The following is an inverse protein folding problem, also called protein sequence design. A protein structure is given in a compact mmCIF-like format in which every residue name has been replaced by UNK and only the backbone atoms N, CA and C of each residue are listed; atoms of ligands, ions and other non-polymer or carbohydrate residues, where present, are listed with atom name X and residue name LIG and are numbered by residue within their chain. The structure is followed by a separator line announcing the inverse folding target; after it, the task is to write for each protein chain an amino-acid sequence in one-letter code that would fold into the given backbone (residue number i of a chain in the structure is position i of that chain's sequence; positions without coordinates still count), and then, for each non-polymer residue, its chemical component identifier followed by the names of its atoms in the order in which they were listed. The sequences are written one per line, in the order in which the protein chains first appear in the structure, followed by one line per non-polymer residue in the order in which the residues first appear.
data_IF_476695959630
#
_entry.id   IF_476695959630
#
_cell.length_a   1.000
_cell.length_b   1.000
_cell.length_c   1.000
_cell.angle_alpha   90.00
_cell.angle_beta   90.00
_cell.angle_gamma   90.00
#
_symmetry.space_group_name_H-M   'P 1'
#
loop_
_entity.id
_entity.type
_entity.pdbx_description
1 polymer ?
#
# COMPACT_ATOMS: atom_id res chain seq x y z
N UNK A 1 -15.82 7.82 -2.63
CA UNK A 1 -15.24 8.78 -3.06
C UNK A 1 -16.35 9.38 -2.94
N UNK A 2 -16.50 10.28 -2.25
CA UNK A 2 -17.67 11.23 -2.54
C UNK A 2 -17.40 12.36 -2.43
N UNK A 3 -15.66 12.70 -2.67
CA UNK A 3 -14.91 14.32 -2.92
C UNK A 3 -13.79 14.14 -3.39
N UNK A 4 -13.01 15.22 -3.24
CA UNK A 4 -11.47 15.15 -4.26
C UNK A 4 -10.86 14.55 -3.34
N UNK A 5 -10.98 14.98 -1.38
CA UNK A 5 -10.01 14.51 -1.03
C UNK A 5 -9.97 13.43 -0.67
N UNK A 6 -11.01 12.01 -1.36
CA UNK A 6 -11.03 10.78 -1.24
C UNK A 6 -10.62 10.43 -1.99
N UNK A 7 -10.24 10.80 -3.66
CA UNK A 7 -9.55 10.59 -4.62
C UNK A 7 -7.71 11.09 -3.51
N UNK A 8 -7.25 12.06 -3.29
CA UNK A 8 -6.14 12.41 -3.12
C UNK A 8 -5.76 11.30 -2.35
N UNK A 9 -6.52 10.48 -1.07
CA UNK A 9 -6.64 9.31 -0.23
C UNK A 9 -6.11 8.43 -0.68
N UNK A 10 -7.05 7.94 -1.83
CA UNK A 10 -6.81 6.57 -2.47
C UNK A 10 -5.67 6.42 -3.26
N UNK A 11 -5.24 7.58 -4.05
CA UNK A 11 -3.84 8.00 -4.64
C UNK A 11 -2.73 7.62 -3.63
N UNK A 12 -3.11 8.16 -2.28
CA UNK A 12 -1.36 8.20 -1.40
C UNK A 12 -1.59 6.30 -1.08
N UNK A 13 -2.68 6.32 -0.72
CA UNK A 13 -3.09 4.76 -0.08
C UNK A 13 -1.95 3.91 -1.07
N UNK A 14 -2.52 3.50 -2.56
CA UNK A 14 -1.50 3.11 -3.67
C UNK A 14 -0.11 3.28 -3.78
N UNK A 15 0.02 4.90 -3.85
CA UNK A 15 1.35 5.26 -4.00
C UNK A 15 2.55 4.54 -2.23
N UNK A 16 1.72 4.47 -1.40
CA UNK A 16 2.65 4.08 -0.59
C UNK A 16 2.54 2.93 -0.71
N UNK A 17 1.66 1.66 -0.56
CA UNK A 17 1.77 0.39 -0.95
C UNK A 17 2.73 0.52 -2.38
N UNK A 18 2.89 0.69 -3.08
CA UNK A 18 4.34 1.02 -3.65
C UNK A 18 5.55 1.30 -3.37
N UNK A 19 5.59 2.24 -2.81
CA UNK A 19 6.86 2.47 -2.06
C UNK A 19 7.59 1.92 -1.03
N UNK A 20 6.34 1.25 -0.26
CA UNK A 20 6.85 0.10 0.55
C UNK A 20 7.27 -1.08 0.21
N UNK A 21 6.49 -1.42 -0.65
CA UNK A 21 7.03 -2.75 -1.54
C UNK A 21 8.62 -2.78 -1.63
N UNK A 22 8.89 -1.62 -2.79
CA UNK A 22 10.45 -1.22 -2.99
C UNK A 22 11.59 -0.65 -2.24
N UNK A 23 10.90 -0.34 -1.01
CA UNK A 23 11.56 -0.41 0.33
C UNK A 23 12.14 -1.59 1.25
N UNK A 24 11.16 -2.77 0.90
CA UNK A 24 10.97 -4.11 1.69
C UNK A 24 11.58 -5.21 0.64
N UNK A 25 11.82 -5.00 -0.35
CA UNK A 25 12.27 -5.82 -1.55
C UNK A 25 13.50 -6.76 -1.15
N UNK A 26 13.29 -7.37 0.22
CA UNK A 26 14.26 -8.26 0.70
C UNK A 26 14.30 -9.54 -0.06
N UNK A 27 15.46 -10.51 0.04
CA UNK A 27 15.44 -11.73 -0.78
C UNK A 27 15.03 -12.35 0.02
N UNK A 28 13.88 -12.47 1.18
CA UNK A 28 13.55 -13.71 2.04
C UNK A 28 12.25 -12.60 2.68
N UNK A 29 11.14 -13.37 3.19
CA UNK A 29 9.92 -13.28 3.90
C UNK A 29 10.34 -12.17 5.05
N UNK A 30 9.82 -11.34 5.52
CA UNK A 30 10.03 -10.28 6.40
C UNK A 30 8.46 -10.06 7.03
N UNK A 31 8.53 -9.79 8.60
CA UNK A 31 7.75 -9.05 9.21
C UNK A 31 7.84 -7.55 10.29
N UNK A 32 7.93 -6.38 9.43
CA UNK A 32 8.83 -4.94 9.57
C UNK A 32 7.55 -4.20 9.77
N UNK A 33 7.02 -3.94 8.26
CA UNK A 33 5.91 -3.29 8.53
C UNK A 33 4.83 -3.42 8.32
N UNK A 34 4.70 -4.50 7.39
CA UNK A 34 3.60 -5.65 6.90
C UNK A 34 4.36 -7.13 6.66
N UNK A 35 3.74 -8.12 6.89
CA UNK A 35 4.09 -9.77 6.66
C UNK A 35 4.43 -9.49 4.99
N UNK A 36 5.34 -9.86 4.29
CA UNK A 36 5.70 -9.66 2.88
C UNK A 36 6.58 -11.25 2.37
N UNK A 37 6.40 -11.35 1.19
CA UNK A 37 7.06 -12.64 0.70
C UNK A 37 8.33 -12.16 0.17
N UNK A 38 9.55 -12.77 -0.24
CA UNK A 38 11.00 -12.59 -0.27
C UNK A 38 10.77 -12.28 -1.74
N UNK A 39 11.42 -11.47 -2.19
CA UNK A 39 11.22 -10.08 -3.67
C UNK A 39 9.75 -10.07 -3.71
N UNK A 40 9.25 -9.17 -2.85
CA UNK A 40 7.76 -8.64 -3.13
C UNK A 40 7.53 -7.83 -4.07
N UNK A 41 8.71 -7.30 -4.81
CA UNK A 41 8.39 -6.64 -5.73
C UNK A 41 7.91 -7.32 -6.97
N UNK A 42 8.83 -8.28 -7.18
CA UNK A 42 8.88 -9.50 -7.94
C UNK A 42 7.36 -10.06 -7.86
N UNK A 43 7.17 -10.38 -7.05
CA UNK A 43 5.67 -11.24 -6.36
C UNK A 43 4.82 -10.17 -6.86
N UNK A 44 4.86 -8.95 -6.64
CA UNK A 44 3.69 -8.12 -7.09
C UNK A 44 3.53 -7.90 -8.87
N UNK A 45 4.57 -7.69 -9.20
CA UNK A 45 4.99 -7.48 -10.76
C UNK A 45 4.22 -8.47 -11.57
N UNK A 46 4.21 -10.00 -10.53
CA UNK A 46 3.19 -11.12 -11.28
C UNK A 46 1.68 -10.75 -11.82
N UNK A 47 1.08 -10.15 -10.60
CA UNK A 47 -0.02 -9.33 -11.22
C UNK A 47 0.21 -8.22 -12.49
N UNK A 48 0.90 -7.76 -12.54
CA UNK A 48 0.95 -6.59 -13.61
C UNK A 48 2.01 -6.18 -14.83
N UNK A 49 2.12 -7.74 -15.29
CA UNK A 49 2.61 -7.78 -16.64
C UNK A 49 2.28 -7.17 -17.73
N UNK A 50 1.28 -6.77 -17.80
CA UNK A 50 0.47 -5.86 -19.07
C UNK A 50 -0.36 -5.08 -18.50
N UNK A 51 -0.99 -3.90 -18.76
CA UNK A 51 -2.01 -3.20 -18.73
C UNK A 51 -3.12 -2.94 -19.34
N UNK A 52 -4.04 -3.52 -18.96
CA UNK A 52 -5.88 -3.95 -19.40
C UNK A 52 -5.76 -2.71 -19.85
N UNK A 53 -6.89 -2.33 -21.32
CA UNK A 53 -6.81 -1.03 -21.80
C UNK A 53 -8.51 -0.83 -21.33
N UNK A 54 -9.11 -1.73 -20.64
CA UNK A 54 -10.38 -1.86 -19.81
C UNK A 54 -10.00 -0.74 -18.68
N UNK A 55 -10.84 0.08 -18.22
CA UNK A 55 -10.38 0.96 -16.54
C UNK A 55 -11.07 0.23 -15.83
N UNK A 56 -12.18 -1.26 -15.57
CA UNK A 56 -12.38 -1.98 -14.86
C UNK A 56 -10.92 -3.04 -14.41
N UNK A 57 -10.64 -3.58 -15.60
CA UNK A 57 -9.93 -4.38 -15.29
C UNK A 57 -8.63 -3.80 -15.12
N UNK A 58 -8.36 -2.79 -15.19
CA UNK A 58 -6.78 -1.64 -14.93
C UNK A 58 -6.97 -1.18 -13.36
N UNK A 59 -8.04 -1.05 -12.92
CA UNK A 59 -8.24 -0.63 -11.34
C UNK A 59 -8.32 -2.12 -10.66
N UNK A 60 -8.85 -3.24 -10.97
CA UNK A 60 -8.26 -4.69 -10.66
C UNK A 60 -7.09 -5.23 -10.63
N UNK A 61 -6.34 -4.98 -11.73
CA UNK A 61 -4.85 -5.09 -11.30
C UNK A 61 -4.10 -4.35 -10.24
N UNK A 62 -4.82 -2.98 -9.98
CA UNK A 62 -3.66 -1.68 -9.49
C UNK A 62 -4.13 -3.13 -8.05
N UNK A 63 -5.46 -2.98 -7.83
CA UNK A 63 -5.87 -3.88 -6.53
C UNK A 63 -5.22 -5.10 -6.02
N UNK A 64 -4.88 -5.93 -6.80
CA UNK A 64 -3.91 -7.03 -7.16
C UNK A 64 -2.12 -6.59 -6.30
N UNK A 65 -1.96 -5.43 -6.82
CA UNK A 65 -0.57 -5.36 -7.11
C UNK A 65 -0.13 -4.36 -5.15
N UNK A 66 -1.22 -3.84 -5.03
CA UNK A 66 -1.26 -3.04 -3.70
C UNK A 66 -1.58 -4.10 -2.69
N UNK A 67 -2.58 -4.84 -2.55
CA UNK A 67 -3.13 -6.56 -1.78
C UNK A 67 -1.50 -7.07 -1.39
N UNK A 68 -1.08 -7.11 -2.30
CA UNK A 68 0.82 -7.66 -2.04
C UNK A 68 1.15 -7.30 -0.60
N UNK A 69 1.25 -5.79 -0.27
CA UNK A 69 1.59 -5.16 0.78
C UNK A 69 0.56 -5.03 1.70
N UNK A 70 -0.53 -4.72 1.33
CA UNK A 70 -1.45 -4.48 2.87
C UNK A 70 -2.32 -6.08 3.32
N UNK A 71 -2.11 -7.02 2.38
CA UNK A 71 -3.17 -8.69 2.68
C UNK A 71 -2.52 -9.73 2.21
N UNK A 72 -0.85 -9.73 2.08
CA UNK A 72 -0.81 -11.15 1.78
C UNK A 72 -0.91 -12.32 2.40
N UNK A 73 -1.08 -11.76 4.04
CA UNK A 73 -1.64 -12.55 4.83
C UNK A 73 -2.63 -13.47 5.05
N UNK A 74 -3.56 -12.47 4.15
CA UNK A 74 -5.15 -12.77 3.85
C UNK A 74 -5.97 -12.50 5.37
N UNK A 75 -5.25 -11.70 6.05
CA UNK A 75 -5.65 -11.35 7.38
C UNK A 75 -6.85 -9.95 7.38
N UNK A 76 -6.60 -8.87 6.25
CA UNK A 76 -7.31 -7.64 6.27
C UNK A 76 -8.61 -7.60 5.60
N UNK A 77 -9.94 -7.72 6.09
CA UNK A 77 -10.67 -7.77 5.98
C UNK A 77 -11.47 -7.16 4.43
N UNK A 78 -11.31 -5.64 4.59
CA UNK A 78 -11.73 -4.98 3.49
C UNK A 78 -10.71 -3.58 3.58
N UNK A 79 -9.82 -3.26 2.57
CA UNK A 79 -9.26 -1.80 2.46
C UNK A 79 -10.21 -0.29 2.71
N UNK A 80 -8.82 0.45 3.79
CA UNK A 80 -9.94 1.30 3.88
C UNK A 80 -8.79 2.48 4.08
N UNK A 81 -9.30 3.63 2.88
CA UNK A 81 -8.28 4.32 2.86
C UNK A 81 -8.74 5.95 2.88
N UNK A 82 -9.94 5.96 3.31
CA UNK A 82 -10.68 8.10 3.54
C UNK A 82 -10.04 8.18 5.35
N UNK A 83 -10.11 9.19 5.14
CA UNK A 83 -9.78 9.96 6.64
C UNK A 83 -10.33 9.41 7.98
N UNK A 84 -11.56 8.49 7.54
CA UNK A 84 -11.79 7.84 8.98
C UNK A 84 -11.12 6.50 9.07
N UNK A 85 -10.19 6.29 8.05
CA UNK A 85 -9.54 5.26 8.47
C UNK A 85 -8.10 5.04 9.51
N UNK A 86 -7.90 3.94 10.20
CA UNK A 86 -6.68 4.09 10.72
C UNK A 86 -5.42 4.04 9.71
N UNK A 87 -3.94 4.58 10.23
CA UNK A 87 -3.32 4.72 9.42
C UNK A 87 -2.58 3.07 9.46
N UNK A 88 -2.42 2.99 8.10
CA UNK A 88 -2.06 1.33 8.25
C UNK A 88 -0.86 0.98 7.72
N UNK A 89 -0.21 2.16 6.74
CA UNK A 89 1.25 2.52 6.34
C UNK A 89 2.59 2.50 6.38
N UNK A 90 2.63 3.05 8.27
CA UNK A 90 3.44 2.41 8.81
C UNK A 90 3.18 3.03 10.26
N UNK A 91 2.27 2.17 10.57
CA UNK A 91 1.58 2.71 12.40
C UNK A 91 2.25 1.63 12.86
N UNK A 92 3.50 1.17 12.74
CA UNK A 92 4.57 0.12 13.73
C UNK A 92 5.66 0.90 13.78
N UNK A 93 5.62 2.38 13.19
CA UNK A 93 6.91 3.20 13.61
C UNK A 93 6.76 4.11 14.29
N UNK A 94 5.60 4.66 14.73
CA UNK A 94 5.20 6.51 15.41
C UNK A 94 5.61 7.85 14.47
N UNK A 95 5.13 7.07 13.14
CA UNK A 95 5.30 7.95 11.86
C UNK A 95 3.88 9.27 12.28
N UNK A 96 2.96 8.87 12.89
CA UNK A 96 1.86 10.27 13.32
C UNK A 96 2.71 11.60 13.71
N UNK A 97 3.03 11.13 15.05
CA UNK A 97 3.25 12.36 15.71
C UNK A 97 4.90 12.07 15.69
N UNK A 98 5.87 11.77 16.26
CA UNK A 98 7.09 12.09 16.38
C UNK A 98 7.91 12.43 15.25
N UNK A 99 7.98 11.33 14.04
CA UNK A 99 8.72 11.82 12.78
C UNK A 99 8.10 12.82 12.14
N UNK A 100 6.93 13.18 11.98
CA UNK A 100 6.26 14.55 11.21
C UNK A 100 6.40 15.65 12.11
N UNK A 101 7.08 16.00 13.26
CA UNK A 101 7.54 16.58 14.01
C UNK A 101 8.88 16.87 13.79
N UNK A 102 9.59 15.90 13.55
CA UNK A 102 11.26 16.19 13.09
C UNK A 102 10.99 16.77 11.65
N UNK A 103 10.39 16.53 10.82
CA UNK A 103 10.22 16.83 9.55
C UNK A 103 9.65 18.57 9.35
N UNK A 104 8.93 18.59 10.09
CA UNK A 104 8.36 19.99 10.04
C UNK A 104 6.84 19.59 9.48
N UNK A 105 6.31 18.69 8.91
CA UNK A 105 5.22 18.42 8.86
C UNK A 105 3.95 18.31 9.54
N UNK A 106 2.97 19.43 9.75
CA UNK A 106 1.72 18.98 10.37
C UNK A 106 0.98 17.69 9.83
#
# INVERSE_FOLDING_TARGET
MKNASDFSSLYYYVNSAVFYLAMLDYPYPVNFLEPLPGFPVKYACTYAKSAPSDNVALAKQLYEVINVYYNYSGTLDYHCFTRDCPDTTAGSLDVGLGWAWQVGFP
#
